data_IF_449143439599
#
_entry.id   IF_449143439599
#
_cell.length_a   1.000
_cell.length_b   1.000
_cell.length_c   1.000
_cell.angle_alpha   90.00
_cell.angle_beta   90.00
_cell.angle_gamma   90.00
#
_symmetry.space_group_name_H-M   'P 1'
#
loop_
_entity.id
_entity.type
_entity.pdbx_description
1 polymer ?
#
# COMPACT_ATOMS: atom_id res chain seq x y z
N UNK A 1 -16.44 -20.24 -0.43
CA UNK A 1 -15.90 -19.29 -0.89
C UNK A 1 -14.26 -18.96 -0.78
N UNK A 2 -13.67 -18.42 -1.78
CA UNK A 2 -12.68 -18.39 -1.40
C UNK A 2 -12.28 -17.10 -0.31
N UNK A 3 -11.02 -17.40 0.83
CA UNK A 3 -10.68 -16.54 1.66
C UNK A 3 -9.45 -15.24 1.27
N UNK A 4 -9.34 -15.36 -0.27
CA UNK A 4 -8.60 -14.66 -0.63
C UNK A 4 -9.37 -13.83 -2.19
N UNK A 5 -9.45 -12.57 -1.42
CA UNK A 5 -9.64 -11.53 -2.82
C UNK A 5 -9.44 -10.91 -3.10
N UNK A 6 -9.11 -10.23 -4.52
CA UNK A 6 -8.83 -8.79 -5.02
C UNK A 6 -9.25 -7.57 -4.83
N UNK A 7 -8.58 -6.62 -4.91
CA UNK A 7 -9.64 -5.09 -4.23
C UNK A 7 -11.06 -5.40 -4.97
N UNK A 8 -10.65 -5.86 -6.30
CA UNK A 8 -12.26 -5.56 -7.14
C UNK A 8 -13.58 -6.02 -6.38
N UNK A 9 -12.92 -7.52 -5.52
CA UNK A 9 -14.14 -8.47 -5.37
C UNK A 9 -14.32 -8.11 -3.53
N UNK A 10 -14.18 -7.13 -2.92
CA UNK A 10 -14.38 -6.51 -1.73
C UNK A 10 -14.79 -5.62 -1.37
N UNK A 11 -15.57 -4.38 -2.53
CA UNK A 11 -15.75 -3.34 -2.21
C UNK A 11 -17.61 -3.51 -1.75
N UNK A 12 -17.44 -2.69 -0.25
CA UNK A 12 -18.72 -2.99 0.67
C UNK A 12 -18.83 -3.83 1.12
N UNK A 13 -17.93 -5.09 1.00
CA UNK A 13 -17.73 -5.96 2.31
C UNK A 13 -16.98 -5.41 3.75
N UNK A 14 -16.80 -6.42 4.90
CA UNK A 14 -16.05 -6.03 5.92
C UNK A 14 -15.72 -7.45 6.67
N UNK A 15 -14.50 -7.76 7.36
CA UNK A 15 -14.40 -8.71 7.74
C UNK A 15 -13.89 -8.27 8.82
N UNK A 16 -13.79 -9.20 10.08
CA UNK A 16 -13.12 -9.32 11.35
C UNK A 16 -11.91 -8.91 11.46
N UNK A 17 -11.26 -9.84 10.46
CA UNK A 17 -9.72 -9.74 10.55
C UNK A 17 -8.88 -9.73 9.18
N UNK A 18 -8.53 -8.83 8.41
CA UNK A 18 -7.72 -8.69 6.96
C UNK A 18 -6.29 -8.45 7.07
N UNK A 19 -6.14 -9.31 6.39
CA UNK A 19 -4.15 -9.48 5.58
C UNK A 19 -4.16 -8.71 4.32
N UNK A 20 -3.10 -7.77 4.01
CA UNK A 20 -3.20 -7.00 3.11
C UNK A 20 -1.69 -7.51 2.47
N UNK A 21 -1.36 -7.77 1.63
CA UNK A 21 -0.60 -8.39 0.85
C UNK A 21 -0.12 -7.26 -0.51
N UNK A 22 1.25 -6.59 -0.07
CA UNK A 22 1.65 -5.57 -1.38
C UNK A 22 2.92 -6.07 -1.57
N UNK A 23 2.62 -6.67 -2.82
CA UNK A 23 3.67 -7.41 -4.06
C UNK A 23 3.74 -6.50 -5.19
N UNK A 24 4.19 -5.79 -5.18
CA UNK A 24 4.27 -4.44 -7.07
C UNK A 24 5.18 -5.40 -7.71
N UNK A 25 6.27 -6.25 -7.44
CA UNK A 25 6.50 -7.61 -8.43
C UNK A 25 5.60 -8.74 -8.94
N UNK A 26 4.91 -8.78 -8.26
CA UNK A 26 3.84 -10.11 -8.90
C UNK A 26 2.17 -9.09 -9.26
N UNK A 27 2.13 -7.79 -8.81
CA UNK A 27 0.75 -7.03 -8.98
C UNK A 27 1.75 -6.73 -10.98
N UNK A 28 0.41 -7.52 -12.00
CA UNK A 28 0.28 -6.98 -12.83
C UNK A 28 -0.39 -5.95 -13.80
N UNK A 29 0.76 -5.03 -13.56
CA UNK A 29 0.08 -3.54 -13.87
C UNK A 29 1.40 -2.55 -13.45
N UNK A 30 1.26 -1.37 -14.31
CA UNK A 30 1.81 -0.02 -13.89
C UNK A 30 1.33 0.87 -13.15
N UNK A 31 0.13 0.96 -12.78
CA UNK A 31 -0.87 1.67 -12.55
C UNK A 31 -1.10 2.09 -10.72
N UNK A 32 -0.60 1.55 -9.95
CA UNK A 32 -0.22 1.64 -8.56
C UNK A 32 0.99 0.58 -8.29
N UNK A 33 1.39 1.44 -7.48
CA UNK A 33 3.52 1.06 -6.65
C UNK A 33 3.10 1.64 -5.34
N UNK A 34 3.03 0.61 -4.68
CA UNK A 34 3.36 0.52 -3.24
C UNK A 34 4.54 0.79 -2.84
N UNK A 35 5.47 0.72 -3.50
CA UNK A 35 7.12 1.39 -3.04
C UNK A 35 6.92 2.93 -3.65
N UNK A 36 6.39 3.29 -4.16
CA UNK A 36 6.10 4.86 -4.36
C UNK A 36 5.33 5.06 -3.04
N UNK A 37 4.30 4.73 -2.91
CA UNK A 37 3.80 5.04 -2.39
C UNK A 37 4.61 5.08 -0.56
N UNK A 38 4.65 3.73 0.03
CA UNK A 38 5.81 3.55 1.00
C UNK A 38 7.43 4.51 1.27
N UNK A 39 7.79 5.02 0.17
CA UNK A 39 8.82 5.89 -0.14
C UNK A 39 10.25 5.23 -0.23
N UNK A 40 9.84 3.86 -0.64
CA UNK A 40 11.18 3.00 -1.28
C UNK A 40 11.29 3.56 -2.59
N UNK A 41 10.73 4.01 -3.44
CA UNK A 41 10.67 4.27 -4.69
C UNK A 41 10.96 5.89 -4.67
N UNK A 42 11.52 6.54 -5.63
CA UNK A 42 10.83 7.81 -5.71
C UNK A 42 9.95 7.98 -6.57
N UNK A 43 9.05 9.19 -6.86
CA UNK A 43 7.85 9.66 -8.14
C UNK A 43 8.49 9.60 -9.27
N UNK A 44 7.98 9.24 -9.85
CA UNK A 44 8.57 9.19 -11.95
C UNK A 44 8.60 10.69 -11.97
N UNK A 45 9.07 10.97 -13.63
CA UNK A 45 8.93 12.38 -14.16
C UNK A 45 7.71 12.27 -14.37
N UNK A 46 6.65 11.51 -14.79
CA UNK A 46 5.33 11.43 -15.50
C UNK A 46 4.35 12.01 -13.88
N UNK A 47 4.41 11.30 -12.72
CA UNK A 47 4.27 11.67 -11.34
C UNK A 47 4.36 13.16 -11.02
N UNK A 48 5.48 13.51 -10.93
CA UNK A 48 5.72 14.70 -10.73
C UNK A 48 5.18 15.45 -11.53
N UNK A 49 4.83 15.78 -12.96
CA UNK A 49 4.54 16.57 -13.77
C UNK A 49 3.37 16.25 -13.41
N UNK A 50 2.55 14.88 -13.29
CA UNK A 50 0.73 15.04 -12.54
C UNK A 50 0.64 16.24 -11.47
N UNK A 51 1.71 16.36 -10.27
CA UNK A 51 1.42 16.97 -9.42
C UNK A 51 1.27 18.36 -9.90
N UNK A 52 2.38 18.87 -10.87
CA UNK A 52 2.41 20.49 -11.38
C UNK A 52 0.79 20.88 -12.07
N UNK A 53 0.76 19.75 -12.46
CA UNK A 53 -1.30 19.78 -13.50
C UNK A 53 -1.74 19.54 -12.62
N UNK A 54 -1.78 19.36 -11.84
CA UNK A 54 -2.75 19.21 -10.33
C UNK A 54 -4.25 17.63 -11.36
N UNK A 55 -2.90 17.01 -11.41
CA UNK A 55 -3.36 15.82 -11.59
C UNK A 55 -3.49 14.62 -11.42
N UNK A 56 -4.17 13.39 -10.95
CA UNK A 56 -3.67 11.90 -9.87
C UNK A 56 -2.53 11.37 -10.34
N UNK A 57 -1.82 10.86 -9.76
CA UNK A 57 -0.46 10.53 -9.31
C UNK A 57 -0.65 8.85 -9.81
N UNK A 58 0.33 8.14 -9.48
CA UNK A 58 0.37 6.51 -9.10
C UNK A 58 0.53 6.32 -7.67
N UNK A 59 0.91 7.29 -7.45
CA UNK A 59 0.94 7.43 -5.03
C UNK A 59 -0.34 7.47 -5.24
N UNK A 60 -1.49 8.63 -5.49
CA UNK A 60 -2.59 8.96 -5.35
C UNK A 60 -3.46 7.47 -5.32
N UNK A 61 -3.76 7.00 -6.59
CA UNK A 61 -4.27 5.95 -6.47
C UNK A 61 -4.27 4.65 -5.93
N UNK A 62 -2.41 4.72 -5.62
CA UNK A 62 -2.42 3.18 -4.63
C UNK A 62 -2.95 3.91 -3.33
N UNK A 63 -2.52 4.85 -2.74
CA UNK A 63 -2.89 5.58 -1.42
C UNK A 63 -4.50 5.01 -0.92
N UNK A 64 -5.42 5.22 -2.45
CA UNK A 64 -6.98 4.94 -2.55
C UNK A 64 -7.35 3.38 -2.46
N UNK A 65 -6.34 2.90 -3.12
CA UNK A 65 -6.50 1.23 -3.29
C UNK A 65 -5.90 0.86 -1.60
N UNK A 66 -5.00 1.29 -1.23
CA UNK A 66 -4.73 1.08 -0.23
C UNK A 66 -5.60 1.40 1.17
N UNK A 67 -6.21 2.36 1.19
CA UNK A 67 -7.17 2.66 2.68
C UNK A 67 -8.36 1.81 1.83
N UNK A 68 -8.93 1.35 1.02
CA UNK A 68 -9.76 0.40 0.45
C UNK A 68 -9.61 -0.65 0.97
N UNK A 69 -8.61 -1.02 0.56
CA UNK A 69 -8.17 -3.08 1.43
C UNK A 69 -7.92 -2.68 2.97
N UNK A 70 -7.30 -1.52 3.82
CA UNK A 70 -6.70 -1.78 5.28
C UNK A 70 -8.56 -1.77 5.65
N UNK A 71 -9.25 -0.77 4.85
CA UNK A 71 -10.59 -0.13 6.25
C UNK A 71 -11.55 -1.30 5.78
N UNK A 72 -11.07 -2.45 5.34
CA UNK A 72 -11.97 -3.35 5.03
C UNK A 72 -12.15 -4.44 6.97
N UNK A 73 -10.79 -4.38 7.20
CA UNK A 73 -11.00 -4.72 8.74
C UNK A 73 -11.66 -4.14 9.77
N UNK A 74 -12.20 -5.11 11.04
CA UNK A 74 -13.35 -4.35 11.99
C UNK A 74 -12.49 -4.69 12.89
N UNK A 75 -11.64 -5.33 13.39
CA UNK A 75 -11.27 -5.66 14.63
C UNK A 75 -9.56 -5.63 14.24
N UNK A 76 -9.04 -6.49 13.46
CA UNK A 76 -7.87 -6.63 13.26
C UNK A 76 -6.73 -6.43 11.57
N UNK A 77 -5.80 -5.36 11.94
CA UNK A 77 -4.99 -5.29 10.53
C UNK A 77 -3.72 -5.93 10.37
N UNK A 78 -3.49 -6.92 9.23
CA UNK A 78 -2.01 -6.99 8.81
C UNK A 78 -1.99 -6.91 7.64
N UNK A 79 -0.16 -6.13 7.64
CA UNK A 79 0.02 -5.35 6.05
C UNK A 79 1.44 -6.64 5.66
N UNK A 80 1.45 -7.38 4.76
CA UNK A 80 2.96 -7.81 4.42
C UNK A 80 3.40 -6.87 3.29
N UNK A 81 4.51 -6.53 3.58
CA UNK A 81 5.71 -5.94 2.36
C UNK A 81 6.28 -6.42 1.71
N UNK A 82 6.18 -7.58 0.57
CA UNK A 82 7.41 -7.38 -0.42
C UNK A 82 7.92 -5.92 -0.80
N UNK A 83 9.40 -6.13 -0.46
CA UNK A 83 10.34 -4.90 -1.39
C UNK A 83 11.62 -5.43 -0.83
N UNK A 84 12.20 -4.61 -2.24
CA UNK A 84 13.92 -4.74 -2.42
C UNK A 84 14.09 -3.79 -1.61
N UNK A 85 13.45 -2.77 -0.63
CA UNK A 85 14.46 -1.76 -0.16
C UNK A 85 13.37 -2.02 1.49
N UNK A 86 13.71 -2.83 2.27
CA UNK A 86 12.84 -3.19 3.70
C UNK A 86 13.17 -1.74 4.48
N UNK A 87 14.36 -1.47 4.60
CA UNK A 87 14.97 -0.17 5.38
C UNK A 87 14.51 1.36 5.07
N UNK A 88 14.40 1.24 3.68
CA UNK A 88 13.78 2.42 3.57
C UNK A 88 11.99 2.52 3.61
N UNK A 89 11.14 1.76 3.68
CA UNK A 89 10.17 1.37 4.10
C UNK A 89 9.69 1.55 5.60
N UNK A 90 10.63 0.92 6.45
CA UNK A 90 10.46 0.95 8.06
C UNK A 90 10.25 2.28 8.04
N UNK A 91 11.97 3.05 7.79
CA UNK A 91 12.25 4.58 7.71
C UNK A 91 11.24 5.17 7.58
N UNK A 92 10.53 5.16 6.72
CA UNK A 92 9.10 5.76 6.05
C UNK A 92 8.01 5.69 6.84
N UNK A 93 7.96 4.61 7.18
CA UNK A 93 6.51 4.37 7.91
C UNK A 93 6.91 4.79 9.10
N UNK A 94 7.98 5.05 9.60
CA UNK A 94 8.02 5.72 11.24
C UNK A 94 8.10 7.10 11.14
N UNK A 95 9.10 7.39 10.46
CA UNK A 95 8.76 9.07 10.03
C UNK A 95 7.25 9.37 9.61
N UNK A 96 6.96 8.92 9.16
CA UNK A 96 5.33 9.12 8.80
C UNK A 96 4.25 8.99 10.04
N UNK A 97 5.18 8.10 11.05
CA UNK A 97 3.76 7.93 12.01
C UNK A 97 3.05 7.06 11.74
N UNK A 98 3.01 6.17 10.73
CA UNK A 98 1.91 5.29 10.42
C UNK A 98 2.29 3.98 11.14
N UNK A 99 3.07 3.49 11.84
CA UNK A 99 3.78 2.40 12.85
C UNK A 99 4.27 2.29 14.29
N UNK A 100 4.42 2.32 14.73
CA UNK A 100 5.29 2.01 16.33
C UNK A 100 6.31 0.73 15.68
N UNK A 101 7.26 1.57 17.01
CA UNK A 101 8.46 0.49 15.84
C UNK A 101 8.26 -0.95 16.56
N UNK A 102 7.88 -1.08 17.70
CA UNK A 102 7.50 -2.53 17.64
C UNK A 102 6.83 -3.44 16.64
N UNK A 103 5.40 -2.75 16.37
CA UNK A 103 4.78 -3.06 15.42
C UNK A 103 5.13 -3.80 13.90
N UNK A 104 6.48 -3.51 13.53
CA UNK A 104 6.82 -3.29 12.21
C UNK A 104 8.19 -4.59 12.76
N UNK A 105 7.73 -5.88 12.03
CA UNK A 105 8.99 -7.40 11.95
C UNK A 105 9.24 -7.32 10.38
N UNK A 106 10.56 -7.26 10.55
CA UNK A 106 11.46 -7.49 9.37
C UNK A 106 11.81 -8.87 9.27
N UNK A 107 11.44 -9.84 8.16
CA UNK A 107 11.15 -10.95 8.11
C UNK A 107 12.61 -11.51 7.06
#
# INVERSE_FOLDING_TARGET
ESRFGTHQGIKGLQFPRVMVILDDDEARGFMFSYDKLFGSVEPTATDLKNVEEGKETSIDRTRRLFYVTCSRAEESLAIVAYTQEPQKVNDYVLKQGWFEKDEIIQI
#
